data_IF_927005179491
#
_entry.id   IF_927005179491
#
_cell.length_a   1.000
_cell.length_b   1.000
_cell.length_c   1.000
_cell.angle_alpha   90.00
_cell.angle_beta   90.00
_cell.angle_gamma   90.00
#
_symmetry.space_group_name_H-M   'P 1'
#
loop_
_entity.id
_entity.type
_entity.pdbx_description
1 polymer ?
#
# COMPACT_ATOMS: atom_id res chain seq x y z
N UNK A 1 42.38 -5.34 15.13
CA UNK A 1 41.47 -5.96 15.31
C UNK A 1 40.49 -5.16 16.41
N UNK A 2 39.26 -4.05 15.68
CA UNK A 2 38.64 -3.81 16.35
C UNK A 2 37.01 -4.40 15.49
N UNK A 3 36.20 -4.95 16.29
CA UNK A 3 35.49 -5.39 16.21
C UNK A 3 33.96 -4.27 16.05
N UNK A 4 33.64 -4.06 15.18
CA UNK A 4 32.57 -3.16 14.81
C UNK A 4 30.83 -3.59 15.59
N UNK A 5 31.00 -2.60 16.61
CA UNK A 5 29.75 -3.38 17.77
C UNK A 5 27.88 -2.89 16.53
N UNK A 6 28.02 -3.61 15.83
CA UNK A 6 26.97 -3.37 14.83
C UNK A 6 25.93 -4.73 15.40
N UNK A 7 25.31 -4.95 16.95
CA UNK A 7 24.64 -5.35 17.29
C UNK A 7 23.36 -4.67 18.07
N UNK A 8 22.12 -4.43 18.07
CA UNK A 8 21.13 -4.60 18.63
C UNK A 8 20.92 -3.61 19.85
N UNK A 9 20.43 -2.43 18.22
CA UNK A 9 19.67 -1.37 18.94
C UNK A 9 18.03 -1.84 18.55
N UNK A 10 17.25 -2.74 18.92
CA UNK A 10 16.41 -3.04 19.11
C UNK A 10 14.93 -2.08 19.26
N UNK A 11 15.16 -0.46 19.02
CA UNK A 11 14.37 0.42 19.02
C UNK A 11 12.50 -0.21 19.58
N UNK A 12 12.08 0.63 20.42
CA UNK A 12 10.57 0.14 20.65
C UNK A 12 10.04 0.98 19.48
N UNK A 13 9.12 0.20 18.68
CA UNK A 13 8.46 1.58 17.74
C UNK A 13 7.14 1.52 18.68
N UNK A 14 6.41 2.42 17.97
CA UNK A 14 5.19 2.58 18.79
C UNK A 14 4.30 2.87 17.35
N UNK A 15 2.91 2.29 17.68
CA UNK A 15 2.26 2.06 16.28
C UNK A 15 0.75 2.86 16.75
N UNK A 16 0.40 3.53 15.99
CA UNK A 16 -0.14 4.73 15.72
C UNK A 16 -1.78 4.07 14.65
N UNK A 17 -2.63 4.43 15.78
CA UNK A 17 -4.14 3.69 15.26
C UNK A 17 -4.90 4.88 14.87
N UNK A 18 -5.50 5.79 13.93
CA UNK A 18 -6.82 6.38 13.64
C UNK A 18 -7.78 5.49 13.67
N UNK A 19 -8.95 5.23 14.19
CA UNK A 19 -10.38 4.90 14.61
C UNK A 19 -11.05 5.70 12.87
N UNK A 20 -12.04 4.94 12.37
CA UNK A 20 -12.36 5.57 10.96
C UNK A 20 -11.14 6.28 10.18
N UNK A 21 -9.87 6.27 9.47
CA UNK A 21 -8.97 6.71 9.46
C UNK A 21 -9.09 6.67 7.79
N UNK A 22 -9.90 5.77 6.76
CA UNK A 22 -10.29 5.49 5.55
C UNK A 22 -11.58 6.63 5.23
N UNK A 23 -11.95 6.91 6.32
CA UNK A 23 -13.24 8.20 5.74
C UNK A 23 -12.38 9.62 5.03
N UNK A 24 -10.82 9.67 5.60
CA UNK A 24 -10.34 10.67 4.99
C UNK A 24 -8.93 10.01 3.71
N UNK A 25 -8.48 11.46 3.02
CA UNK A 25 -7.91 11.15 2.23
C UNK A 25 -6.39 11.55 3.38
N UNK A 26 -5.83 10.16 2.59
CA UNK A 26 -4.46 10.00 3.11
C UNK A 26 -3.48 11.42 3.35
N UNK A 27 -3.54 12.06 2.20
CA UNK A 27 -2.15 13.28 2.19
C UNK A 27 -3.05 14.20 3.17
N UNK A 28 -4.49 14.13 3.12
CA UNK A 28 -4.64 15.73 4.03
C UNK A 28 -4.69 14.69 5.72
N UNK A 29 -5.15 13.52 5.82
CA UNK A 29 -4.80 13.04 7.27
C UNK A 29 -3.57 13.24 7.55
N UNK A 30 -2.37 12.81 6.97
CA UNK A 30 -0.73 13.08 7.47
C UNK A 30 -0.89 14.25 7.40
N UNK A 31 -1.11 15.63 6.30
CA UNK A 31 -0.52 17.21 6.24
C UNK A 31 -1.51 17.31 7.79
N UNK A 32 -2.69 17.10 8.32
CA UNK A 32 -2.90 17.41 9.66
C UNK A 32 -2.52 17.53 10.67
N UNK A 33 -2.10 16.43 10.61
CA UNK A 33 -1.13 15.02 11.71
C UNK A 33 -0.13 16.39 12.08
N UNK A 34 0.63 16.26 11.18
CA UNK A 34 1.65 16.69 10.81
C UNK A 34 1.95 18.21 11.38
N UNK A 35 0.56 19.00 10.80
CA UNK A 35 0.85 20.63 11.48
C UNK A 35 0.27 21.03 12.79
N UNK A 36 0.09 19.96 13.57
CA UNK A 36 -0.77 19.85 15.31
C UNK A 36 0.68 19.81 15.61
N UNK A 37 1.47 18.66 15.18
CA UNK A 37 2.64 17.66 16.20
C UNK A 37 3.94 18.70 16.23
N UNK A 38 4.03 18.90 17.19
CA UNK A 38 4.97 19.48 17.68
C UNK A 38 6.70 19.33 17.44
N UNK A 39 6.74 17.83 17.20
CA UNK A 39 7.84 16.96 16.69
C UNK A 39 7.99 16.53 15.21
N UNK A 40 8.49 16.68 14.22
CA UNK A 40 8.30 16.47 12.86
C UNK A 40 8.96 15.23 12.93
N UNK A 41 7.90 14.45 12.03
CA UNK A 41 8.07 13.05 11.75
C UNK A 41 7.62 12.82 10.32
N UNK A 42 8.14 11.30 10.64
CA UNK A 42 7.90 10.82 9.37
C UNK A 42 7.15 9.10 9.62
N UNK A 43 6.05 9.11 8.71
CA UNK A 43 5.29 7.80 8.90
C UNK A 43 5.81 6.57 8.59
N UNK A 44 5.84 5.60 9.15
CA UNK A 44 6.90 4.58 8.56
C UNK A 44 5.02 4.00 8.68
N UNK A 45 5.36 3.05 7.11
CA UNK A 45 4.13 1.89 6.78
C UNK A 45 3.12 2.53 6.87
N UNK A 46 2.20 3.52 6.26
CA UNK A 46 1.15 4.23 6.17
C UNK A 46 0.19 3.61 5.79
N UNK A 47 -0.50 2.51 6.11
CA UNK A 47 -1.90 2.06 5.21
C UNK A 47 -3.21 1.55 6.74
N UNK A 48 -4.13 1.33 5.32
CA UNK A 48 -5.54 1.07 6.43
C UNK A 48 -5.85 -0.43 6.81
N UNK A 49 -6.00 -0.28 7.60
CA UNK A 49 -6.52 -1.74 7.94
C UNK A 49 -8.17 -1.52 8.21
N UNK A 50 -9.07 -2.74 7.46
CA UNK A 50 -10.68 -2.43 8.05
C UNK A 50 -10.77 -0.77 7.88
N UNK A 51 -12.11 -0.17 9.23
CA UNK A 51 -11.94 1.28 9.15
C UNK A 51 -11.16 2.07 9.85
N UNK A 52 -9.21 1.54 9.78
CA UNK A 52 -8.61 2.35 10.66
C UNK A 52 -7.63 2.88 9.91
N UNK A 53 -6.93 3.77 9.97
CA UNK A 53 -5.52 3.90 9.18
C UNK A 53 -4.30 3.53 10.54
N UNK A 54 -3.26 2.93 10.06
CA UNK A 54 -2.08 2.97 11.19
C UNK A 54 -0.85 3.34 10.08
N UNK A 55 0.33 3.78 11.08
CA UNK A 55 1.39 3.95 10.56
C UNK A 55 2.16 3.42 12.30
N UNK A 56 3.74 3.48 11.68
CA UNK A 56 4.58 3.54 12.78
C UNK A 56 5.58 4.75 12.82
N UNK A 57 5.84 4.86 14.24
CA UNK A 57 7.41 5.84 14.63
C UNK A 57 7.94 5.22 15.22
N UNK A 58 9.34 5.83 15.26
CA UNK A 58 10.66 4.51 16.09
C UNK A 58 10.56 5.72 17.34
N UNK A 59 10.25 6.71 17.74
CA UNK A 59 11.23 8.17 18.85
C UNK A 59 9.85 7.77 19.70
N UNK A 60 9.83 7.62 21.01
CA UNK A 60 9.39 7.95 22.14
C UNK A 60 8.51 9.27 22.38
N UNK A 61 9.51 10.31 21.93
CA UNK A 61 9.39 11.97 22.05
C UNK A 61 7.77 11.87 20.87
N UNK A 62 8.19 11.43 19.32
CA UNK A 62 7.35 11.76 18.63
C UNK A 62 6.08 11.21 18.95
N UNK A 63 5.97 9.66 19.59
CA UNK A 63 5.16 9.12 20.48
C UNK A 63 4.36 9.58 21.33
N UNK A 64 4.96 10.29 22.09
CA UNK A 64 4.73 11.27 23.24
C UNK A 64 3.98 12.87 22.61
N UNK A 65 4.44 13.10 21.28
CA UNK A 65 3.73 14.34 20.73
C UNK A 65 2.53 13.95 20.25
N UNK A 66 2.33 13.06 19.58
CA UNK A 66 1.27 12.26 18.86
C UNK A 66 0.24 12.25 19.37
N UNK A 67 0.67 11.85 20.75
CA UNK A 67 -0.69 11.41 22.00
C UNK A 67 -1.12 12.27 22.18
N UNK A 68 -0.26 13.72 21.88
CA UNK A 68 -0.66 15.11 22.86
C UNK A 68 -1.77 16.04 21.42
N UNK A 69 -1.63 15.41 20.31
CA UNK A 69 -2.22 15.50 18.95
C UNK A 69 -3.57 15.28 19.42
N UNK A 70 -3.68 13.96 19.89
CA UNK A 70 -5.29 13.22 20.18
C UNK A 70 -6.38 14.67 20.45
N UNK A 71 -7.86 14.58 19.25
CA UNK A 71 -8.79 15.09 19.52
C UNK A 71 -8.63 16.47 19.89
N UNK A 72 -7.05 17.39 18.81
CA UNK A 72 -7.05 18.29 18.65
C UNK A 72 -7.58 18.59 16.71
N UNK A 73 -7.64 17.83 15.59
CA UNK A 73 -7.95 18.09 14.89
C UNK A 73 -9.20 17.37 14.61
N UNK A 74 -10.30 18.75 13.93
CA UNK A 74 -11.98 18.68 13.31
C UNK A 74 -11.43 18.01 11.66
N UNK A 75 -12.55 17.43 11.49
CA UNK A 75 -12.62 17.43 10.16
C UNK A 75 -13.81 18.29 9.72
N UNK A 76 -14.68 18.13 8.55
CA UNK A 76 -15.61 19.29 7.93
C UNK A 76 -16.49 19.03 8.28
N UNK A 77 -16.96 18.28 9.38
CA UNK A 77 -18.15 18.23 10.05
C UNK A 77 -17.94 18.78 11.46
N UNK A 78 -17.01 19.27 11.78
CA UNK A 78 -16.85 19.46 12.92
C UNK A 78 -16.49 18.37 13.94
N UNK A 79 -16.18 17.15 13.30
CA UNK A 79 -15.84 16.00 14.39
C UNK A 79 -14.19 15.66 14.75
N UNK A 80 -13.96 15.48 15.61
CA UNK A 80 -12.73 15.26 16.27
C UNK A 80 -11.94 13.72 16.33
N UNK A 81 -10.61 13.88 15.40
CA UNK A 81 -9.99 12.69 15.04
C UNK A 81 -9.25 12.01 16.38
N UNK A 82 -9.63 10.87 16.71
CA UNK A 82 -9.18 10.05 17.94
C UNK A 82 -7.74 9.59 17.42
N UNK A 83 -6.35 9.93 18.20
CA UNK A 83 -5.27 9.11 18.05
C UNK A 83 -4.97 8.02 18.52
N UNK A 84 -4.68 6.85 19.01
CA UNK A 84 -4.17 5.78 19.57
C UNK A 84 -2.38 5.68 19.63
N UNK A 85 -2.24 5.89 19.72
CA UNK A 85 -0.38 5.35 20.56
C UNK A 85 0.01 3.75 21.36
N UNK A 86 0.01 3.39 20.35
CA UNK A 86 0.64 1.95 21.99
C UNK A 86 1.65 1.33 21.49
N UNK A 87 2.84 1.05 22.28
CA UNK A 87 3.74 0.81 22.02
C UNK A 87 3.62 -0.70 21.67
N UNK A 88 4.63 -0.73 20.02
CA UNK A 88 4.94 -1.84 19.66
C UNK A 88 5.82 -3.22 20.09
N UNK A 89 5.60 -4.09 20.35
CA UNK A 89 6.48 -5.18 20.86
C UNK A 89 6.72 -5.37 20.10
N UNK A 90 6.20 -5.75 18.65
CA UNK A 90 6.01 -6.84 17.26
C UNK A 90 8.21 -6.64 16.79
N UNK A 91 8.78 -7.62 16.73
CA UNK A 91 10.03 -7.72 15.89
C UNK A 91 9.65 -7.13 14.25
N UNK A 92 10.05 -5.90 14.03
CA UNK A 92 10.33 -6.22 12.66
C UNK A 92 9.38 -6.82 11.81
N UNK A 93 8.30 -6.68 11.69
CA UNK A 93 7.88 -7.25 10.24
C UNK A 93 8.01 -6.61 9.29
N UNK A 94 8.86 -5.95 9.16
CA UNK A 94 8.75 -4.33 7.92
C UNK A 94 9.98 -3.63 7.58
N UNK A 95 11.54 -4.59 8.14
CA UNK A 95 12.60 -4.07 7.44
C UNK A 95 12.26 -5.25 5.70
N UNK A 96 12.79 -4.53 5.28
CA UNK A 96 12.40 -5.58 3.40
C UNK A 96 13.01 -7.13 3.90
N UNK A 97 12.29 -7.85 3.95
CA UNK A 97 12.52 -9.24 3.87
C UNK A 97 13.21 -9.49 2.37
N UNK A 98 13.20 -8.80 1.46
CA UNK A 98 13.95 -8.82 0.28
C UNK A 98 15.48 -8.51 0.57
N UNK A 99 16.27 -9.27 0.49
CA UNK A 99 18.19 -9.19 0.31
C UNK A 99 17.86 -7.95 -1.10
N UNK A 100 19.42 -7.20 -1.10
CA UNK A 100 19.26 -6.11 -2.05
C UNK A 100 19.41 -7.39 -3.37
N UNK A 101 19.72 -8.38 -3.70
CA UNK A 101 19.90 -9.11 -4.48
C UNK A 101 19.07 -10.10 -4.96
N UNK A 102 17.36 -10.10 -3.96
CA UNK A 102 16.31 -10.22 -4.18
C UNK A 102 15.43 -9.57 -4.73
N UNK A 103 15.73 -8.32 -4.46
CA UNK A 103 15.33 -7.10 -5.45
C UNK A 103 15.77 -6.55 -6.61
N UNK A 104 16.88 -6.71 -6.99
CA UNK A 104 17.39 -6.96 -8.27
C UNK A 104 16.47 -7.81 -9.03
N UNK A 105 16.76 -9.01 -8.66
CA UNK A 105 15.87 -10.51 -9.46
C UNK A 105 14.81 -10.26 -9.91
N UNK A 106 13.50 -9.60 -8.98
CA UNK A 106 12.53 -8.53 -9.00
C UNK A 106 12.45 -7.77 -9.69
N UNK A 107 13.14 -6.93 -10.05
CA UNK A 107 13.37 -5.69 -11.10
C UNK A 107 13.67 -6.01 -12.20
N UNK A 108 14.91 -7.16 -12.29
CA UNK A 108 14.73 -7.62 -13.45
C UNK A 108 13.51 -8.55 -14.34
N UNK A 109 12.98 -9.19 -13.30
CA UNK A 109 11.44 -10.53 -13.49
C UNK A 109 10.38 -8.94 -14.15
N UNK A 110 10.54 -7.90 -13.74
CA UNK A 110 9.34 -7.05 -13.76
C UNK A 110 9.82 -5.89 -15.06
N UNK A 111 10.97 -5.86 -15.34
CA UNK A 111 11.74 -5.19 -16.97
C UNK A 111 11.08 -6.32 -17.77
N UNK A 112 11.40 -7.63 -18.11
CA UNK A 112 10.98 -8.58 -18.98
C UNK A 112 9.57 -8.72 -19.15
N UNK A 113 9.14 -8.08 -18.40
CA UNK A 113 7.22 -8.64 -18.37
C UNK A 113 6.56 -6.75 -18.51
N UNK A 114 7.50 -6.27 -19.03
CA UNK A 114 7.29 -4.53 -19.32
C UNK A 114 7.15 -4.53 -20.99
N UNK A 115 6.32 -4.49 -21.24
CA UNK A 115 5.93 -3.23 -22.59
C UNK A 115 6.14 -1.90 -23.04
N UNK A 116 7.33 -2.01 -23.58
CA UNK A 116 7.44 -0.39 -23.66
C UNK A 116 6.77 -0.07 -24.70
N UNK A 117 6.52 -0.24 -25.44
CA UNK A 117 5.36 0.32 -26.66
C UNK A 117 3.86 0.88 -26.08
N UNK A 118 3.39 0.03 -25.44
CA UNK A 118 2.27 0.24 -24.41
C UNK A 118 2.61 0.91 -22.57
N UNK A 119 3.82 1.07 -22.45
CA UNK A 119 3.82 1.41 -20.88
C UNK A 119 2.87 0.32 -20.18
N UNK A 120 3.14 -0.58 -20.42
CA UNK A 120 2.62 -1.79 -19.18
C UNK A 120 3.38 -2.46 -19.11
N UNK A 121 2.96 -3.44 -17.72
CA UNK A 121 3.83 -3.65 -16.56
C UNK A 121 3.20 -5.38 -16.82
N UNK A 122 2.75 -6.18 -16.86
CA UNK A 122 2.35 -7.53 -16.60
C UNK A 122 2.56 -8.69 -15.41
N UNK A 123 1.83 -8.24 -14.22
CA UNK A 123 2.20 -8.73 -13.01
C UNK A 123 1.28 -10.07 -12.77
N UNK A 124 0.42 -10.61 -13.99
CA UNK A 124 -0.18 -11.50 -13.90
C UNK A 124 0.58 -13.24 -13.05
N UNK A 125 -0.21 -13.39 -12.42
CA UNK A 125 0.19 -14.52 -11.58
C UNK A 125 1.77 -14.77 -11.23
N UNK A 126 2.01 -13.70 -10.95
CA UNK A 126 3.37 -13.09 -10.59
C UNK A 126 4.40 -14.12 -9.35
N UNK A 127 4.01 -14.75 -8.50
CA UNK A 127 4.59 -15.90 -7.81
C UNK A 127 4.57 -17.19 -8.85
N UNK A 128 4.14 -17.38 -9.75
CA UNK A 128 4.46 -18.74 -10.51
C UNK A 128 5.62 -18.00 -11.92
N UNK A 129 6.25 -17.22 -11.52
CA UNK A 129 7.30 -16.97 -12.84
C UNK A 129 8.24 -17.41 -12.32
N UNK A 130 8.86 -18.30 -13.52
CA UNK A 130 10.17 -18.92 -13.75
C UNK A 130 11.26 -18.49 -12.96
N UNK A 131 11.46 -16.92 -13.40
CA UNK A 131 12.97 -16.90 -13.00
C UNK A 131 12.90 -16.41 -11.12
N UNK A 132 11.27 -15.97 -10.96
CA UNK A 132 11.30 -15.68 -9.49
C UNK A 132 11.42 -17.01 -8.69
N UNK A 133 10.67 -18.55 -9.42
CA UNK A 133 10.52 -19.54 -8.53
C UNK A 133 12.28 -20.16 -8.53
N UNK A 134 13.30 -20.06 -9.65
CA UNK A 134 14.41 -20.59 -9.88
C UNK A 134 15.27 -19.55 -8.21
N UNK A 135 15.65 -18.65 -8.28
CA UNK A 135 15.73 -17.90 -7.32
C UNK A 135 14.90 -17.89 -5.39
N UNK A 136 14.44 -18.61 -5.42
CA UNK A 136 13.30 -18.90 -4.20
C UNK A 136 12.92 -17.21 -4.28
N UNK A 137 12.00 -16.57 -4.61
CA UNK A 137 11.49 -15.61 -4.23
C UNK A 137 9.88 -15.87 -4.55
N UNK A 138 9.79 -15.66 -2.95
CA UNK A 138 8.10 -16.56 -3.12
C UNK A 138 7.66 -14.94 -2.96
N UNK A 139 6.92 -14.38 -4.47
CA UNK A 139 6.07 -12.81 -4.74
C UNK A 139 4.64 -13.52 -4.42
N UNK A 140 3.76 -13.69 -3.29
CA UNK A 140 2.32 -13.41 -2.70
C UNK A 140 2.48 -12.04 -2.61
N UNK A 141 1.28 -11.45 -3.76
CA UNK A 141 1.16 -9.71 -3.86
C UNK A 141 0.08 -9.63 -2.99
N UNK A 142 -0.51 -10.08 -2.54
CA UNK A 142 -1.64 -10.19 -0.96
C UNK A 142 -0.58 -9.81 0.00
N UNK A 143 0.55 -10.04 0.51
CA UNK A 143 1.76 -10.21 1.73
C UNK A 143 1.98 -8.52 1.30
N UNK A 144 2.13 -7.40 2.15
CA UNK A 144 2.27 -6.29 1.90
C UNK A 144 3.59 -6.20 2.32
N UNK A 145 4.49 -6.84 2.53
CA UNK A 145 5.61 -6.44 2.25
C UNK A 145 5.78 -6.84 0.18
N UNK A 146 5.12 -7.45 -0.28
CA UNK A 146 5.47 -8.53 -1.53
C UNK A 146 5.14 -7.28 -2.55
N UNK A 147 3.97 -6.61 -2.41
CA UNK A 147 3.12 -5.58 -2.56
C UNK A 147 3.89 -4.56 -2.43
N UNK A 148 4.47 -3.91 -1.41
CA UNK A 148 5.62 -2.70 -1.11
C UNK A 148 6.95 -2.85 -1.82
N UNK A 149 7.41 -4.28 -2.29
CA UNK A 149 8.74 -4.03 -2.97
C UNK A 149 8.60 -4.28 -4.39
N UNK A 150 7.09 -4.65 -5.32
CA UNK A 150 6.42 -4.14 -6.43
C UNK A 150 6.40 -2.61 -6.61
N UNK A 151 5.39 -2.28 -5.55
CA UNK A 151 5.62 -0.64 -5.76
C UNK A 151 6.96 0.36 -5.33
N UNK A 152 7.57 -0.36 -4.61
CA UNK A 152 9.14 0.46 -5.00
C UNK A 152 9.82 0.37 -5.92
N UNK A 153 9.86 -0.93 -6.90
CA UNK A 153 10.58 -0.95 -8.00
C UNK A 153 9.65 0.03 -9.03
N UNK A 154 8.24 -0.45 -8.90
CA UNK A 154 7.55 0.25 -9.97
C UNK A 154 7.71 2.11 -9.85
N UNK A 155 7.67 2.90 -8.81
CA UNK A 155 8.34 3.89 -8.76
C UNK A 155 9.04 4.75 -9.01
N UNK A 156 10.47 3.77 -9.07
CA UNK A 156 11.98 3.58 -9.66
C UNK A 156 12.30 3.51 -11.05
N UNK A 157 11.57 2.51 -11.42
CA UNK A 157 11.71 1.75 -12.84
C UNK A 157 11.17 2.23 -13.85
N UNK A 158 9.79 2.41 -13.44
CA UNK A 158 8.79 2.64 -14.29
C UNK A 158 7.82 3.80 -14.15
N UNK A 159 8.46 5.00 -14.34
CA UNK A 159 7.81 6.23 -13.80
C UNK A 159 6.67 6.50 -14.90
N UNK A 160 6.73 5.80 -16.12
CA UNK A 160 5.70 6.50 -17.15
C UNK A 160 4.77 5.11 -17.34
N UNK A 161 4.56 4.37 -16.18
CA UNK A 161 3.79 3.33 -16.70
C UNK A 161 2.35 3.79 -16.67
N UNK A 162 1.89 3.11 -18.20
CA UNK A 162 0.07 3.89 -18.31
C UNK A 162 -0.58 2.75 -17.76
N UNK A 163 -0.35 1.25 -17.91
CA UNK A 163 -1.04 0.10 -17.70
C UNK A 163 -0.20 -1.03 -17.17
N UNK A 164 -1.24 -1.21 -15.66
CA UNK A 164 -0.59 -2.40 -14.97
C UNK A 164 -1.49 -3.24 -14.47
N UNK A 165 -0.85 -4.70 -14.99
CA UNK A 165 -1.54 -6.24 -14.65
C UNK A 165 -1.73 -7.19 -13.65
N UNK A 166 -2.35 -6.75 -12.57
CA UNK A 166 -2.27 -7.60 -11.21
C UNK A 166 -3.26 -8.38 -11.66
N UNK A 167 -3.87 -9.53 -12.80
CA UNK A 167 -4.92 -10.27 -12.32
C UNK A 167 -3.97 -11.76 -12.32
N UNK A 168 -4.70 -12.61 -11.63
CA UNK A 168 -4.72 -13.98 -10.94
C UNK A 168 -3.90 -14.02 -9.92
N UNK A 169 -3.85 -12.78 -8.95
CA UNK A 169 -2.66 -13.32 -7.82
C UNK A 169 -3.42 -13.40 -6.20
N UNK A 170 -4.58 -13.55 -6.24
CA UNK A 170 -5.47 -14.03 -4.91
C UNK A 170 -5.53 -13.03 -4.10
N UNK A 171 -5.69 -11.45 -4.83
CA UNK A 171 -5.57 -10.52 -3.68
C UNK A 171 -6.82 -10.60 -3.51
N UNK A 172 -7.25 -10.65 -2.08
CA UNK A 172 -8.31 -10.07 -1.07
C UNK A 172 -8.44 -9.01 -0.61
N UNK A 173 -7.14 -8.33 -0.43
CA UNK A 173 -7.25 -6.68 0.25
C UNK A 173 -6.36 -5.90 -0.72
N UNK A 174 -6.53 -4.52 -0.80
CA UNK A 174 -6.25 -3.63 -1.34
C UNK A 174 -5.53 -2.59 -0.63
N UNK A 175 -5.43 -2.83 0.65
CA UNK A 175 -4.52 -2.45 1.37
C UNK A 175 -2.76 -2.07 1.18
N UNK A 176 -2.27 -3.07 0.39
CA UNK A 176 -1.27 -3.34 0.20
C UNK A 176 -0.87 -2.25 -1.42
N UNK A 177 -1.43 -1.92 -1.69
CA UNK A 177 -1.76 -1.68 -2.87
C UNK A 177 -2.22 0.00 -3.27
N UNK A 178 -2.51 0.53 -1.75
CA UNK A 178 -3.65 1.81 -1.77
C UNK A 178 -1.75 2.79 -1.71
N UNK A 179 -0.74 2.86 -1.73
CA UNK A 179 0.26 3.48 -2.21
C UNK A 179 0.57 3.75 -3.60
N UNK A 180 -0.37 2.93 -4.42
CA UNK A 180 -0.19 3.08 -5.67
C UNK A 180 -0.40 4.74 -6.79
N UNK A 181 -0.96 5.74 -6.01
CA UNK A 181 -1.76 6.78 -6.05
C UNK A 181 -0.43 7.48 -6.31
N UNK A 182 0.04 7.64 -5.54
CA UNK A 182 1.65 7.96 -5.00
C UNK A 182 2.87 7.91 -5.75
N UNK A 183 2.83 6.23 -5.87
CA UNK A 183 3.90 5.81 -6.61
C UNK A 183 3.33 5.43 -8.28
N UNK A 184 2.63 5.61 -8.64
CA UNK A 184 2.79 5.29 -9.87
C UNK A 184 1.29 6.28 -10.41
N UNK A 185 1.05 7.59 -10.46
CA UNK A 185 -0.34 8.08 -10.37
C UNK A 185 -0.39 8.55 -11.55
N UNK A 186 -0.13 8.07 -12.80
CA UNK A 186 -0.23 8.23 -14.15
C UNK A 186 -0.51 7.04 -14.68
N UNK A 187 -0.78 5.88 -13.83
CA UNK A 187 -1.88 4.92 -14.42
C UNK A 187 -3.02 5.06 -14.61
N UNK A 188 -3.36 4.87 -15.71
CA UNK A 188 -4.74 4.70 -16.45
C UNK A 188 -5.97 3.42 -16.86
N UNK A 189 -4.66 2.23 -17.14
CA UNK A 189 -5.57 0.89 -17.18
C UNK A 189 -4.99 -0.18 -15.76
N UNK A 190 -5.94 -0.35 -15.03
CA UNK A 190 -5.72 -1.38 -13.96
C UNK A 190 -6.43 -2.62 -14.30
N UNK A 191 -5.72 -3.72 -13.82
CA UNK A 191 -6.64 -5.00 -14.38
C UNK A 191 -6.70 -5.39 -12.85
N UNK A 192 -7.57 -6.54 -12.45
CA UNK A 192 -8.00 -6.65 -10.97
C UNK A 192 -8.09 -8.07 -11.05
N UNK A 193 -8.44 -8.16 -12.30
CA UNK A 193 -9.45 -9.42 -12.28
C UNK A 193 -8.81 -11.14 -11.79
N UNK A 194 -9.94 -11.47 -11.89
CA UNK A 194 -9.75 -13.55 -11.15
C UNK A 194 -8.83 -13.13 -10.06
N UNK A 195 -8.91 -12.31 -9.28
CA UNK A 195 -8.46 -12.03 -7.63
C UNK A 195 -9.52 -12.43 -6.60
N UNK A 196 -9.81 -12.17 -5.29
CA UNK A 196 -10.64 -12.92 -4.48
C UNK A 196 -11.30 -11.34 -3.73
N UNK A 197 -11.47 -10.48 -4.60
CA UNK A 197 -11.85 -9.60 -3.74
C UNK A 197 -13.11 -9.63 -3.64
N UNK A 198 -14.25 -9.87 -2.37
CA UNK A 198 -15.05 -9.62 -1.87
C UNK A 198 -16.43 -8.30 -2.02
N UNK A 199 -15.56 -7.08 -1.63
CA UNK A 199 -17.07 -5.83 -1.83
C UNK A 199 -16.04 -4.83 -2.61
N UNK A 200 -17.13 -4.52 -2.77
CA UNK A 200 -16.15 -2.84 -3.99
C UNK A 200 -16.17 -1.97 -2.97
N UNK A 201 -16.06 -2.07 -1.58
CA UNK A 201 -15.16 -0.87 -0.48
C UNK A 201 -13.98 -1.39 -0.42
N UNK A 202 -13.37 -2.21 -1.04
CA UNK A 202 -11.80 -2.38 -1.57
C UNK A 202 -11.26 -1.20 -2.33
N UNK A 203 -12.17 -0.82 -3.63
CA UNK A 203 -11.96 -0.13 -4.16
C UNK A 203 -11.91 1.29 -3.73
N UNK A 204 -12.44 1.77 -2.81
CA UNK A 204 -12.57 3.06 -2.23
C UNK A 204 -10.85 3.58 -1.90
N UNK A 205 -9.79 2.30 -1.70
CA UNK A 205 -8.70 2.08 -1.41
C UNK A 205 -7.13 3.04 -2.43
N UNK A 206 -8.33 2.62 -3.66
CA UNK A 206 -7.76 2.98 -4.66
C UNK A 206 -8.44 4.41 -5.21
N UNK A 207 -8.86 5.29 -4.64
CA UNK A 207 -9.38 6.28 -4.68
C UNK A 207 -8.50 7.78 -4.61
N UNK A 208 -8.69 8.29 -6.00
CA UNK A 208 -7.39 9.43 -6.53
C UNK A 208 -6.71 8.55 -7.67
N UNK A 209 -6.84 7.91 -7.87
CA UNK A 209 -6.34 7.07 -9.16
C UNK A 209 -7.50 7.75 -10.48
N UNK A 210 -6.61 8.38 -11.59
CA UNK A 210 -7.52 8.72 -13.12
C UNK A 210 -7.13 7.34 -13.65
N UNK A 211 -8.40 6.31 -13.50
CA UNK A 211 -8.72 5.50 -14.45
C UNK A 211 -9.35 5.41 -15.12
N UNK A 212 -9.14 5.15 -16.53
CA UNK A 212 -9.69 5.08 -17.60
C UNK A 212 -10.55 4.04 -17.84
N UNK A 213 -9.52 2.89 -17.61
CA UNK A 213 -9.99 1.53 -17.65
C UNK A 213 -9.55 0.48 -15.97
N UNK A 214 -10.95 -0.33 -15.87
CA UNK A 214 -10.70 -0.71 -14.87
C UNK A 214 -11.42 -2.03 -14.76
N UNK A 215 -10.59 -3.43 -14.80
CA UNK A 215 -11.21 -4.61 -14.46
C UNK A 215 -11.47 -5.94 -13.16
N UNK A 216 -12.48 -6.11 -13.43
CA UNK A 216 -12.69 -6.88 -11.99
C UNK A 216 -13.38 -8.39 -12.07
N UNK A 217 -13.63 -8.65 -13.35
CA UNK A 217 -14.17 -9.81 -13.80
C UNK A 217 -13.30 -10.79 -12.98
N UNK A 218 -14.69 -11.82 -12.61
CA UNK A 218 -14.17 -13.23 -11.60
C UNK A 218 -13.37 -12.73 -10.78
N UNK A 219 -13.75 -11.69 -9.80
CA UNK A 219 -13.70 -11.42 -8.21
C UNK A 219 -15.20 -11.21 -7.49
N UNK A 220 -14.74 -12.37 -6.96
CA UNK A 220 -16.35 -12.52 -6.03
C UNK A 220 -17.53 -11.36 -5.71
N UNK A 221 -16.61 -9.73 -5.95
CA UNK A 221 -17.70 -8.33 -5.11
C UNK A 221 -18.58 -8.41 -6.69
N UNK A 222 -18.13 -9.46 -7.82
CA UNK A 222 -19.11 -9.15 -9.06
C UNK A 222 -20.18 -9.56 -9.14
N UNK A 223 -20.84 -10.62 -8.01
CA UNK A 223 -21.49 -11.43 -7.57
C UNK A 223 -22.75 -10.35 -7.05
N UNK A 224 -22.36 -9.37 -7.00
CA UNK A 224 -23.53 -8.01 -6.19
C UNK A 224 -23.72 -6.78 -7.04
N UNK A 225 -23.21 -7.42 -8.13
CA UNK A 225 -23.74 -6.59 -9.89
C UNK A 225 -24.22 -7.22 -10.72
N UNK A 226 -25.54 -7.69 -10.93
CA UNK A 226 -25.83 -8.90 -11.97
C UNK A 226 -25.92 -8.34 -13.12
N UNK A 227 -26.46 -6.72 -13.25
CA UNK A 227 -26.08 -5.76 -14.36
C UNK A 227 -24.81 -5.19 -14.29
N UNK A 228 -24.18 -5.17 -15.88
CA UNK A 228 -22.96 -4.68 -16.28
C UNK A 228 -22.99 -3.05 -16.19
N UNK A 229 -24.62 -2.48 -16.09
CA UNK A 229 -25.28 -1.11 -15.84
C UNK A 229 -24.71 -1.08 -14.27
N UNK A 230 -24.33 -1.37 -13.21
CA UNK A 230 -24.51 -0.62 -11.98
C UNK A 230 -22.95 -1.32 -12.00
N UNK A 231 -22.16 -1.43 -12.84
CA UNK A 231 -20.59 -1.45 -12.87
C UNK A 231 -19.93 -0.07 -13.12
N UNK A 232 -20.50 0.35 -13.82
CA UNK A 232 -20.31 1.83 -14.64
C UNK A 232 -20.08 3.07 -13.58
N UNK A 233 -21.33 2.97 -12.79
CA UNK A 233 -21.73 4.13 -12.22
C UNK A 233 -21.08 4.36 -10.69
N UNK A 234 -19.88 3.60 -10.55
CA UNK A 234 -18.76 3.25 -9.65
C UNK A 234 -17.66 4.11 -9.78
N UNK A 235 -17.59 4.14 -11.14
CA UNK A 235 -16.05 4.42 -12.26
C UNK A 235 -16.27 5.89 -12.83
N UNK A 236 -17.82 6.55 -12.57
CA UNK A 236 -17.74 8.14 -12.68
C UNK A 236 -18.14 9.00 -11.51
N UNK A 237 -17.09 9.64 -11.39
CA UNK A 237 -17.22 10.54 -10.60
C UNK A 237 -18.23 11.62 -9.91
#
# INVERSE_FOLDING_TARGET
MKKSTQDEAVGRRFKITIPYGMKYNKTWLMNSILSHCCVPFTPIDFHYIKNRAQFFVQDASTASALKDVNCKICDEENQKISIFVNPCTEPNTLQNKFTPEKMEKLMLTMNKRYDVSQQALDLQKLRFDPDLMEHDIDMILNRRQCMFATLQIIERNFPELLSLNLCNNKLYWLDGLSDIVEKAPQVKILNLSKNELRTSKELVKLKGMKLEELWLEGNPLCSDFPEQSAYVSLSSP
#
